data_IF_488937252423
#
_entry.id   IF_488937252423
#
_cell.length_a   1.000
_cell.length_b   1.000
_cell.length_c   1.000
_cell.angle_alpha   90.00
_cell.angle_beta   90.00
_cell.angle_gamma   90.00
#
_symmetry.space_group_name_H-M   'P 1'
#
loop_
_entity.id
_entity.type
_entity.pdbx_description
1 polymer ?
#
# COMPACT_ATOMS: atom_id res chain seq x y z
N UNK A 1 5.38 -27.20 -23.80
CA UNK A 1 4.95 -26.92 -22.93
C UNK A 1 5.02 -27.26 -22.01
N UNK A 2 5.42 -26.18 -21.10
CA UNK A 2 6.32 -26.82 -19.67
C UNK A 2 4.35 -27.14 -19.14
N UNK A 3 4.43 -28.08 -18.18
CA UNK A 3 3.50 -28.62 -17.54
C UNK A 3 2.93 -27.51 -16.29
N UNK A 4 1.59 -27.18 -16.21
CA UNK A 4 1.17 -26.77 -14.92
C UNK A 4 1.89 -26.86 -13.65
N UNK A 5 2.50 -28.14 -13.04
CA UNK A 5 3.63 -28.52 -12.17
C UNK A 5 4.60 -27.83 -12.24
N UNK A 6 5.39 -27.86 -13.63
CA UNK A 6 6.36 -27.01 -13.72
C UNK A 6 6.15 -25.66 -13.19
N UNK A 7 5.57 -24.70 -13.65
CA UNK A 7 4.95 -23.39 -13.31
C UNK A 7 4.92 -23.33 -11.82
N UNK A 8 4.46 -23.77 -11.25
CA UNK A 8 4.19 -24.15 -9.72
C UNK A 8 5.52 -23.94 -9.03
N UNK A 9 6.29 -24.97 -9.85
CA UNK A 9 7.62 -25.45 -9.13
C UNK A 9 9.07 -24.53 -8.96
N UNK A 10 8.88 -23.72 -10.05
CA UNK A 10 9.08 -22.21 -10.38
C UNK A 10 8.78 -21.42 -9.16
N UNK A 11 7.65 -20.60 -9.68
CA UNK A 11 7.12 -19.71 -8.34
C UNK A 11 7.54 -20.10 -7.12
N UNK A 12 7.39 -21.45 -6.48
CA UNK A 12 7.88 -21.97 -5.19
C UNK A 12 9.37 -21.82 -4.95
N UNK A 13 10.17 -21.97 -6.18
CA UNK A 13 11.22 -21.83 -5.93
C UNK A 13 11.76 -20.85 -6.13
N UNK A 14 11.16 -20.12 -6.43
CA UNK A 14 11.76 -18.46 -6.81
C UNK A 14 11.42 -17.47 -5.28
N UNK A 15 10.10 -17.88 -4.60
CA UNK A 15 9.56 -17.62 -3.22
C UNK A 15 10.78 -17.94 -2.25
N UNK A 16 11.01 -19.52 -2.50
CA UNK A 16 11.84 -20.01 -1.75
C UNK A 16 13.40 -19.48 -1.56
N UNK A 17 13.60 -18.83 -2.78
CA UNK A 17 14.99 -18.32 -2.91
C UNK A 17 14.46 -16.73 -2.04
N UNK A 18 13.61 -16.00 -2.41
CA UNK A 18 13.49 -14.80 -1.80
C UNK A 18 13.90 -14.74 -0.27
N UNK A 19 13.24 -15.80 0.07
CA UNK A 19 12.74 -16.49 1.57
C UNK A 19 14.06 -16.53 2.67
N UNK A 20 14.76 -17.20 1.83
CA UNK A 20 15.85 -17.67 2.14
C UNK A 20 17.06 -15.99 2.40
N UNK A 21 16.48 -14.97 2.11
CA UNK A 21 17.55 -14.08 2.57
C UNK A 21 16.84 -13.58 4.01
N UNK A 22 15.92 -14.03 4.55
CA UNK A 22 15.52 -13.75 5.99
C UNK A 22 15.98 -15.16 6.84
N UNK A 23 17.01 -14.63 7.89
CA UNK A 23 17.64 -15.64 8.77
C UNK A 23 16.48 -16.39 9.29
N UNK A 24 15.41 -15.67 10.02
CA UNK A 24 14.36 -15.89 10.57
C UNK A 24 13.62 -17.19 10.10
N UNK A 25 13.63 -17.52 8.84
CA UNK A 25 13.15 -18.14 7.80
C UNK A 25 13.86 -19.56 7.73
N UNK A 26 15.11 -19.23 7.63
CA UNK A 26 15.91 -20.55 7.51
C UNK A 26 15.92 -20.96 8.83
N UNK A 27 16.00 -20.29 9.90
CA UNK A 27 16.20 -21.64 11.37
C UNK A 27 14.72 -22.09 11.58
N UNK A 28 13.55 -21.24 10.94
CA UNK A 28 12.22 -22.27 11.09
C UNK A 28 12.54 -23.71 10.50
N UNK A 29 12.95 -23.19 9.26
CA UNK A 29 12.68 -25.14 7.67
C UNK A 29 14.03 -25.56 8.54
N UNK A 30 15.04 -25.18 9.32
CA UNK A 30 16.12 -26.34 9.41
C UNK A 30 15.60 -27.25 11.12
N UNK A 31 14.64 -26.26 11.59
CA UNK A 31 13.64 -27.38 12.80
C UNK A 31 12.11 -27.74 12.30
N UNK A 32 11.57 -27.35 11.48
CA UNK A 32 10.44 -28.01 11.13
C UNK A 32 10.37 -28.92 9.92
N UNK A 33 11.62 -29.05 9.20
CA UNK A 33 11.81 -29.76 8.09
C UNK A 33 10.60 -29.38 6.10
N UNK A 34 10.06 -28.59 7.25
CA UNK A 34 9.31 -28.14 5.89
C UNK A 34 10.18 -27.01 4.71
N UNK A 35 9.78 -26.67 3.82
CA UNK A 35 9.92 -25.65 2.59
C UNK A 35 9.60 -24.50 3.04
N UNK A 36 10.52 -23.42 3.18
CA UNK A 36 9.79 -22.00 3.80
C UNK A 36 8.82 -21.52 3.08
N UNK A 37 8.95 -21.88 1.95
CA UNK A 37 8.26 -21.46 0.67
C UNK A 37 6.38 -21.93 0.98
N UNK A 38 6.32 -23.08 1.70
CA UNK A 38 4.87 -23.70 1.92
C UNK A 38 4.45 -23.15 3.43
N UNK A 39 5.51 -22.84 4.35
CA UNK A 39 5.18 -22.29 5.26
C UNK A 39 4.15 -20.81 5.19
N UNK A 40 5.28 -20.00 4.23
CA UNK A 40 4.25 -18.65 4.19
C UNK A 40 3.39 -18.30 3.01
N UNK A 41 3.15 -19.52 2.18
CA UNK A 41 1.83 -20.03 1.34
C UNK A 41 1.11 -20.17 2.98
N UNK A 42 0.97 -21.57 3.19
CA UNK A 42 -0.08 -21.35 4.05
C UNK A 42 -0.62 -20.49 5.10
N UNK A 43 0.85 -19.56 5.47
CA UNK A 43 0.39 -18.38 6.46
C UNK A 43 -0.98 -17.36 5.58
N UNK A 44 -0.27 -17.06 4.41
CA UNK A 44 -1.23 -16.03 3.78
C UNK A 44 -2.34 -16.71 3.35
N UNK A 45 -2.59 -18.01 3.23
CA UNK A 45 -3.73 -18.51 2.87
C UNK A 45 -4.67 -18.77 4.20
N UNK A 46 -4.17 -19.15 5.38
CA UNK A 46 -4.66 -18.84 6.67
C UNK A 46 -4.69 -17.38 6.58
N UNK A 47 -4.43 -16.36 6.42
CA UNK A 47 -4.57 -14.60 6.87
C UNK A 47 -5.66 -14.75 5.72
N UNK A 48 -5.98 -14.78 4.78
CA UNK A 48 -7.14 -14.63 3.92
C UNK A 48 -7.93 -15.57 4.73
N UNK A 49 -8.14 -16.70 4.73
CA UNK A 49 -9.23 -17.61 5.11
C UNK A 49 -9.95 -16.66 6.63
N UNK A 50 -9.18 -16.02 7.17
CA UNK A 50 -9.53 -15.33 8.31
C UNK A 50 -10.49 -14.11 8.40
N UNK A 51 -9.99 -13.54 7.47
CA UNK A 51 -11.08 -12.43 6.36
C UNK A 51 -12.15 -12.57 6.38
N UNK A 52 -11.87 -13.47 5.33
CA UNK A 52 -12.92 -14.12 4.56
C UNK A 52 -14.35 -14.97 5.72
N UNK A 53 -13.86 -15.27 6.68
CA UNK A 53 -14.55 -15.46 7.88
C UNK A 53 -15.07 -14.52 8.83
N UNK A 54 -14.60 -13.20 8.67
CA UNK A 54 -14.46 -12.17 9.74
C UNK A 54 -14.04 -12.67 11.02
N UNK A 55 -12.91 -13.51 11.09
CA UNK A 55 -12.01 -13.47 12.41
C UNK A 55 -11.19 -12.20 12.49
N UNK A 56 -11.70 -11.26 13.14
CA UNK A 56 -10.96 -10.68 13.12
C UNK A 56 -10.45 -9.40 11.54
N UNK A 57 -11.56 -9.32 11.14
CA UNK A 57 -11.15 -8.56 9.93
C UNK A 57 -10.68 -7.39 9.91
N UNK A 58 -11.80 -6.70 10.36
CA UNK A 58 -10.79 -5.11 11.01
C UNK A 58 -9.66 -4.59 11.20
N UNK A 59 -8.92 -5.75 12.38
CA UNK A 59 -7.65 -5.95 12.80
C UNK A 59 -6.61 -6.05 11.53
N UNK A 60 -7.06 -7.35 10.82
CA UNK A 60 -5.89 -7.92 9.95
C UNK A 60 -6.00 -7.22 8.92
N UNK A 61 -7.22 -6.39 8.28
CA UNK A 61 -7.38 -5.47 7.21
C UNK A 61 -6.54 -4.12 7.20
N UNK A 62 -6.56 -3.69 8.39
CA UNK A 62 -5.50 -2.80 9.07
C UNK A 62 -4.49 -2.64 8.56
N UNK A 63 -3.95 -3.71 9.62
CA UNK A 63 -2.69 -4.54 8.62
C UNK A 63 -1.71 -4.65 8.05
N UNK A 64 -2.41 -5.12 6.88
CA UNK A 64 -2.61 -5.07 5.63
C UNK A 64 -2.37 -3.96 4.71
N UNK A 65 -3.39 -2.89 5.26
CA UNK A 65 -3.60 -1.65 5.06
C UNK A 65 -2.15 -0.39 5.34
N UNK A 66 -1.77 -0.68 6.39
CA UNK A 66 -0.53 -0.10 7.40
C UNK A 66 0.95 -0.74 6.86
N UNK A 67 0.37 -1.92 7.46
CA UNK A 67 2.21 -2.68 6.88
C UNK A 67 2.83 -2.47 5.90
N UNK A 68 2.14 -3.00 4.87
CA UNK A 68 3.15 -3.20 3.36
C UNK A 68 2.83 -1.67 2.76
N UNK A 69 1.73 -1.23 2.89
CA UNK A 69 2.72 0.52 2.63
C UNK A 69 3.53 1.12 3.86
N UNK A 70 3.25 1.11 4.48
CA UNK A 70 4.61 1.48 5.70
C UNK A 70 5.82 1.09 5.46
N UNK A 71 6.53 -0.54 5.07
CA UNK A 71 7.28 -1.34 4.71
C UNK A 71 7.86 -0.42 3.80
N UNK A 72 7.57 -0.30 2.26
CA UNK A 72 7.79 0.47 1.30
C UNK A 72 7.99 1.91 1.60
N UNK A 73 6.90 2.54 2.00
CA UNK A 73 7.45 4.11 2.20
C UNK A 73 8.87 4.06 3.12
N UNK A 74 8.81 3.06 4.04
CA UNK A 74 10.51 3.49 4.62
C UNK A 74 11.78 2.98 4.05
N UNK A 75 11.27 2.00 3.15
CA UNK A 75 12.02 1.64 2.06
C UNK A 75 12.85 3.09 1.00
N UNK A 76 11.60 3.59 0.26
CA UNK A 76 11.90 4.89 -0.55
C UNK A 76 12.06 6.06 0.45
N UNK A 77 11.71 6.07 1.69
CA UNK A 77 12.69 6.82 2.54
C UNK A 77 14.26 6.97 2.13
N UNK A 78 14.84 6.08 2.45
CA UNK A 78 16.19 5.57 1.67
C UNK A 78 16.51 5.30 0.43
N UNK A 79 15.94 5.60 -0.08
CA UNK A 79 16.30 5.47 -1.92
C UNK A 79 16.40 6.87 -2.44
N UNK A 80 17.04 7.11 -3.49
CA UNK A 80 16.83 8.63 -3.85
C UNK A 80 15.69 8.66 -5.25
N UNK A 81 14.85 7.69 -5.35
CA UNK A 81 13.87 7.96 -6.17
C UNK A 81 12.86 8.55 -5.87
N UNK A 82 12.45 9.47 -6.54
CA UNK A 82 11.56 10.33 -6.25
C UNK A 82 10.26 10.06 -6.04
N UNK A 83 9.97 8.91 -7.78
CA UNK A 83 8.88 8.54 -8.02
C UNK A 83 7.83 7.34 -7.09
N UNK A 84 9.01 6.95 -6.37
CA UNK A 84 8.67 5.89 -5.63
C UNK A 84 7.93 7.13 -4.31
N UNK A 85 8.41 7.86 -4.07
CA UNK A 85 7.75 8.83 -2.84
C UNK A 85 6.27 9.59 -2.90
N UNK A 86 6.36 9.55 -5.02
CA UNK A 86 5.17 9.97 -5.42
C UNK A 86 3.75 9.39 -5.04
N UNK A 87 3.75 7.99 -5.21
CA UNK A 87 3.31 6.58 -5.18
C UNK A 87 3.06 6.69 -4.03
N UNK A 88 3.76 6.72 -2.67
CA UNK A 88 3.28 6.38 -1.74
C UNK A 88 2.52 6.57 -1.11
N UNK A 89 2.95 8.83 -0.93
CA UNK A 89 2.22 9.59 -0.54
C UNK A 89 0.68 9.51 -1.02
N UNK A 90 0.66 9.29 -2.55
CA UNK A 90 -0.68 9.21 -3.09
C UNK A 90 -1.37 8.28 -2.84
N UNK A 91 -1.09 7.21 -2.27
CA UNK A 91 -1.60 5.81 -1.66
C UNK A 91 -2.14 6.14 -0.59
N UNK A 92 -1.32 6.83 0.68
CA UNK A 92 -1.69 7.63 1.89
C UNK A 92 -2.99 8.84 1.73
N UNK A 93 -2.86 9.70 0.80
CA UNK A 93 -4.02 10.54 0.35
C UNK A 93 -5.12 9.72 0.21
N UNK A 94 -4.87 8.68 -0.55
CA UNK A 94 -6.48 8.15 -0.91
C UNK A 94 -6.65 7.29 0.39
N UNK A 95 -6.09 6.69 0.95
CA UNK A 95 -6.79 5.73 2.06
C UNK A 95 -6.83 6.63 2.95
N UNK A 96 -6.13 7.70 3.19
CA UNK A 96 -7.29 8.56 4.33
C UNK A 96 -8.29 9.16 4.00
N UNK A 97 -8.75 9.12 2.51
CA UNK A 97 -10.04 9.63 2.65
C UNK A 97 -10.90 8.89 2.51
N UNK A 98 -10.91 7.20 2.00
CA UNK A 98 -11.74 6.44 2.10
C UNK A 98 -11.49 5.93 3.82
N UNK A 99 -10.62 6.15 4.43
CA UNK A 99 -11.04 5.41 6.32
C UNK A 99 -12.03 6.47 6.70
N UNK A 100 -11.84 8.32 6.43
CA UNK A 100 -12.74 8.95 7.10
C UNK A 100 -14.18 9.15 6.68
N UNK A 101 -14.52 8.63 5.10
CA UNK A 101 -15.80 7.78 4.56
C UNK A 101 -16.52 6.59 4.96
N UNK A 102 -15.55 5.54 5.42
CA UNK A 102 -15.92 4.46 5.93
C UNK A 102 -16.02 4.64 7.61
N UNK A 103 -15.47 6.13 8.29
CA UNK A 103 -15.96 6.08 9.31
C UNK A 103 -17.00 6.13 9.76
N UNK A 104 -17.59 7.57 8.10
CA UNK A 104 -18.82 7.97 8.50
C UNK A 104 -20.10 6.88 8.28
N UNK A 105 -19.84 6.05 7.47
CA UNK A 105 -21.01 5.11 7.13
C UNK A 105 -21.29 3.94 7.55
N UNK A 106 -21.71 3.95 9.35
CA UNK A 106 -22.15 2.97 9.84
C UNK A 106 -22.64 1.68 9.46
N UNK A 107 -23.66 1.75 8.64
CA UNK A 107 -24.16 0.13 7.56
C UNK A 107 -23.64 -0.37 7.36
N UNK A 108 -22.45 -0.01 6.81
CA UNK A 108 -21.05 -1.20 6.22
C UNK A 108 -21.05 -2.41 6.66
N UNK A 109 -21.18 -2.44 8.00
CA UNK A 109 -20.94 -3.49 8.90
C UNK A 109 -21.97 -4.44 8.32
N UNK A 110 -22.88 -4.47 8.30
CA UNK A 110 -24.28 -5.27 7.81
C UNK A 110 -23.97 -5.96 6.70
N UNK A 111 -23.20 -5.45 5.66
CA UNK A 111 -22.72 -6.16 4.13
C UNK A 111 -21.89 -7.55 4.49
N UNK A 112 -22.34 -8.54 4.37
CA UNK A 112 -21.15 -9.85 3.93
C UNK A 112 -20.42 -9.87 2.90
N UNK A 113 -19.04 -9.96 3.74
CA UNK A 113 -17.83 -9.91 2.80
C UNK A 113 -17.21 -8.50 2.80
N UNK A 114 -17.83 -7.25 3.87
CA UNK A 114 -17.04 -5.96 3.38
C UNK A 114 -15.63 -5.98 3.92
N UNK A 115 -15.08 -6.63 4.56
CA UNK A 115 -13.37 -6.83 5.03
C UNK A 115 -13.34 -7.44 3.76
N UNK A 116 -13.38 -8.04 3.30
CA UNK A 116 -13.14 -9.05 2.24
C UNK A 116 -12.66 -7.93 0.94
N UNK A 117 -13.80 -6.85 0.83
CA UNK A 117 -13.61 -6.51 -0.21
C UNK A 117 -13.20 -4.90 0.32
N UNK A 118 -12.83 -4.68 1.55
CA UNK A 118 -12.23 -4.13 1.67
C UNK A 118 -10.29 -3.95 1.51
N UNK A 119 -10.04 -5.39 2.23
CA UNK A 119 -9.11 -6.09 1.83
C UNK A 119 -8.17 -6.13 0.61
N UNK A 120 -9.14 -6.77 -0.38
CA UNK A 120 -8.71 -6.35 -1.87
C UNK A 120 -8.95 -4.87 -1.80
N UNK A 121 -9.65 -4.15 -2.07
CA UNK A 121 -9.18 -2.53 -2.16
C UNK A 121 -8.10 -1.99 -1.83
N UNK A 122 -7.84 -2.45 -0.82
CA UNK A 122 -6.57 -2.04 0.20
C UNK A 122 -5.42 -2.30 -0.61
N UNK A 123 -4.96 -3.98 -0.80
CA UNK A 123 -4.37 -4.40 -1.66
C UNK A 123 -3.92 -3.73 -3.19
N UNK A 124 -5.27 -3.67 -3.77
CA UNK A 124 -5.08 -3.21 -5.25
C UNK A 124 -4.32 -1.91 -5.08
N UNK A 125 -5.10 -1.00 -4.15
CA UNK A 125 -4.07 0.48 -3.80
C UNK A 125 -2.82 0.41 -4.03
N UNK A 126 -2.03 -0.66 -2.91
CA UNK A 126 -0.98 -0.92 -2.71
C UNK A 126 -0.17 -1.30 -4.03
N UNK A 127 -0.17 -2.70 -4.48
CA UNK A 127 0.28 -3.03 -5.44
C UNK A 127 0.70 -1.60 -6.36
N UNK A 128 2.18 -2.02 -6.99
CA UNK A 128 2.54 -0.68 -7.55
C UNK A 128 2.73 -1.57 -9.32
N UNK A 129 2.44 -2.48 -9.53
CA UNK A 129 1.93 -2.60 -10.87
C UNK A 129 0.17 -2.24 -11.28
N UNK A 130 -0.51 -2.27 -10.46
CA UNK A 130 -1.78 -1.86 -10.65
C UNK A 130 -1.89 0.13 -10.46
N UNK A 131 -1.26 0.40 -10.11
CA UNK A 131 -0.71 1.89 -9.59
C UNK A 131 -2.62 2.54 -9.38
N UNK A 132 -3.32 1.44 -8.43
CA UNK A 132 -4.70 1.89 -8.43
C UNK A 132 -4.97 3.40 -7.13
N UNK A 133 -3.56 3.48 -6.59
CA UNK A 133 -3.96 4.68 -6.03
C UNK A 133 -3.76 5.86 -6.59
N UNK A 134 -3.28 5.79 -7.86
CA UNK A 134 -2.65 6.35 -8.64
C UNK A 134 -3.72 7.19 -9.84
N UNK A 135 -4.93 6.05 -9.98
CA UNK A 135 -5.87 5.76 -10.88
C UNK A 135 -6.72 7.07 -9.71
N UNK A 136 -7.24 6.66 -8.68
CA UNK A 136 -7.93 6.94 -8.01
C UNK A 136 -7.74 8.99 -7.66
N UNK A 137 -6.25 8.81 -7.42
CA UNK A 137 -6.12 10.02 -7.28
C UNK A 137 -6.54 11.17 -8.03
N UNK A 138 -5.66 10.34 -9.85
CA UNK A 138 -6.25 11.34 -11.51
C UNK A 138 -7.47 11.47 -11.50
N UNK A 139 -8.73 10.44 -11.17
CA UNK A 139 -9.70 10.39 -11.52
C UNK A 139 -10.77 11.01 -10.85
N UNK A 140 -10.95 11.06 -9.03
CA UNK A 140 -11.59 11.64 -8.33
C UNK A 140 -11.01 12.88 -7.26
N UNK A 141 -9.60 12.45 -6.82
CA UNK A 141 -9.20 13.36 -6.06
C UNK A 141 -8.70 14.89 -6.36
N UNK A 142 -7.79 14.29 -7.85
CA UNK A 142 -7.66 15.67 -8.20
C UNK A 142 -8.29 16.91 -9.35
N UNK A 143 -9.46 16.50 -9.43
CA UNK A 143 -10.88 17.17 -9.83
C UNK A 143 -11.63 17.54 -8.89
N UNK A 144 -12.00 17.28 -7.47
CA UNK A 144 -12.30 17.74 -6.77
C UNK A 144 -11.45 18.96 -5.82
N UNK A 145 -10.36 18.34 -5.42
CA UNK A 145 -9.31 18.90 -4.37
C UNK A 145 -8.08 19.80 -5.32
N UNK A 146 -7.66 19.47 -6.39
CA UNK A 146 -6.88 20.20 -7.63
C UNK A 146 -7.41 21.83 -7.40
N UNK A 147 -8.36 21.79 -7.94
CA UNK A 147 -9.09 23.51 -7.61
C UNK A 147 -8.87 24.51 -6.62
N UNK A 148 -8.83 23.96 -5.71
CA UNK A 148 -7.91 24.12 -4.04
C UNK A 148 -7.05 24.59 -3.94
N UNK A 149 -5.69 23.70 -4.53
CA UNK A 149 -4.17 23.58 -4.28
C UNK A 149 -3.57 24.78 -5.51
N UNK A 150 -4.44 24.11 -6.71
CA UNK A 150 -4.01 25.31 -8.22
C UNK A 150 -4.26 26.41 -8.20
N UNK A 151 -5.18 27.09 -7.10
CA UNK A 151 -5.18 28.50 -6.75
C UNK A 151 -4.98 29.31 -5.42
N UNK A 152 -4.14 28.00 -4.99
CA UNK A 152 -3.24 28.77 -3.94
C UNK A 152 -2.10 29.12 -4.08
N UNK A 153 -1.15 28.60 -5.32
CA UNK A 153 0.08 28.74 -6.03
C UNK A 153 0.08 29.49 -6.61
N UNK A 154 -0.76 30.19 -6.93
CA UNK A 154 -0.70 31.70 -7.61
C UNK A 154 -1.06 32.56 -7.36
N UNK A 155 -1.47 33.04 -5.89
CA UNK A 155 -1.90 34.41 -6.00
C UNK A 155 -1.23 34.96 -4.10
N UNK A 156 -0.60 34.35 -3.23
CA UNK A 156 -0.04 35.31 -2.25
C UNK A 156 1.18 34.66 -1.30
N UNK A 157 1.89 33.42 -1.53
CA UNK A 157 2.77 33.08 -0.57
C UNK A 157 4.04 33.19 -1.90
N UNK A 158 4.02 32.95 -2.84
CA UNK A 158 5.09 32.64 -3.77
C UNK A 158 5.62 34.51 -3.98
N UNK A 159 4.20 35.35 -4.21
CA UNK A 159 4.32 36.58 -4.37
C UNK A 159 5.02 37.81 -3.56
N UNK A 160 4.80 36.90 -1.92
CA UNK A 160 5.41 37.17 -0.52
C UNK A 160 6.54 37.21 -0.94
N UNK A 161 7.10 35.87 -0.71
CA UNK A 161 8.28 35.60 -1.44
C UNK A 161 9.52 36.35 -1.77
N UNK A 162 8.76 36.09 -3.28
CA UNK A 162 9.40 37.21 -4.54
C UNK A 162 9.54 38.38 -3.79
N UNK A 163 8.77 39.21 -3.23
CA UNK A 163 9.09 40.99 -2.73
C UNK A 163 9.51 40.47 -1.02
N UNK A 164 9.73 39.50 -0.62
CA UNK A 164 10.81 39.83 0.37
C UNK A 164 12.37 40.01 0.22
N UNK A 165 12.40 38.88 -0.80
CA UNK A 165 13.85 38.39 -1.79
C UNK A 165 14.19 39.99 -2.48
N UNK A 166 13.42 41.03 -3.15
CA UNK A 166 13.79 41.24 -3.86
C UNK A 166 13.82 42.88 -2.63
N UNK A 167 13.57 42.67 -1.57
CA UNK A 167 13.91 43.88 -0.46
C UNK A 167 15.28 43.90 -0.12
N UNK A 168 15.90 42.27 0.23
CA UNK A 168 16.89 42.30 0.67
C UNK A 168 18.23 42.41 -0.16
N UNK A 169 17.65 42.53 -1.78
CA UNK A 169 18.71 42.89 -2.54
C UNK A 169 19.08 44.08 -3.15
N UNK A 170 18.39 45.10 -2.78
CA UNK A 170 18.42 46.69 -2.83
C UNK A 170 18.77 47.72 -2.17
N UNK A 171 19.65 47.15 -0.82
CA UNK A 171 20.70 47.80 0.32
C UNK A 171 21.99 47.54 -0.66
#
# INVERSE_FOLDING_TARGET
MSSPQDRVQKYIGQLDKELSKYPALNNLEKSTSVPKAYAVIGLVTLYFFLIVFNLGGQLLTNIAGFALPGYYSLDALFTSNKNDDTQWLTYWVVFAFFTVIESLVSVVYWFPFYFTFKFVFLLWLSLPAFKGAEIIFRSFLSPTLGRYFHSSSSSTASGLRAKADSSFHTE
#
